data_IF_020562038067
#
_entry.id   IF_020562038067
#
_cell.length_a   1.000
_cell.length_b   1.000
_cell.length_c   1.000
_cell.angle_alpha   90.00
_cell.angle_beta   90.00
_cell.angle_gamma   90.00
#
_symmetry.space_group_name_H-M   'P 1'
#
loop_
_entity.id
_entity.type
_entity.pdbx_description
1 polymer ?
#
# COMPACT_ATOMS: atom_id res chain seq x y z
N UNK A 1 35.16 -67.61 11.76
CA UNK A 1 34.02 -67.08 12.16
C UNK A 1 34.17 -65.82 12.86
N UNK A 2 35.31 -65.63 13.60
CA UNK A 2 35.14 -64.06 14.39
C UNK A 2 35.79 -63.06 13.39
N UNK A 3 36.31 -62.93 12.34
CA UNK A 3 36.47 -61.72 11.69
C UNK A 3 35.19 -60.99 11.10
N UNK A 4 34.24 -62.22 10.40
CA UNK A 4 33.24 -61.26 9.67
C UNK A 4 32.39 -60.80 10.60
N UNK A 5 31.91 -60.87 12.39
CA UNK A 5 31.42 -60.00 12.91
C UNK A 5 31.92 -58.78 13.28
N UNK A 6 33.31 -59.18 13.43
CA UNK A 6 33.80 -57.53 13.73
C UNK A 6 33.85 -56.50 12.50
N UNK A 7 33.43 -56.60 11.17
CA UNK A 7 33.84 -56.23 9.79
C UNK A 7 32.01 -55.55 9.97
N UNK A 8 30.98 -56.61 10.34
CA UNK A 8 29.72 -56.35 10.06
C UNK A 8 29.70 -55.05 11.67
N UNK A 9 30.20 -55.13 12.52
CA UNK A 9 29.85 -53.96 13.61
C UNK A 9 30.55 -52.69 13.52
N UNK A 10 31.71 -52.80 12.39
CA UNK A 10 32.09 -51.32 11.87
C UNK A 10 31.36 -50.46 10.67
N UNK A 11 30.88 -51.59 9.75
CA UNK A 11 30.44 -51.46 8.86
C UNK A 11 28.75 -50.44 9.43
N UNK A 12 28.32 -51.40 10.75
CA UNK A 12 26.93 -50.93 11.37
C UNK A 12 27.13 -49.17 12.08
N UNK A 13 28.19 -49.30 12.85
CA UNK A 13 29.12 -47.93 13.22
C UNK A 13 29.10 -46.88 12.56
N UNK A 14 29.42 -46.44 11.17
CA UNK A 14 29.63 -45.53 10.10
C UNK A 14 28.05 -45.79 9.60
N UNK A 15 27.63 -46.38 9.31
CA UNK A 15 26.04 -46.45 9.21
C UNK A 15 24.89 -45.51 9.99
N UNK A 16 25.31 -45.95 11.54
CA UNK A 16 24.14 -45.08 12.61
C UNK A 16 25.27 -43.58 12.83
N UNK A 17 26.47 -43.54 12.74
CA UNK A 17 26.85 -41.97 12.38
C UNK A 17 26.15 -41.40 11.13
N UNK A 18 26.47 -41.82 9.94
CA UNK A 18 26.02 -41.37 8.57
C UNK A 18 24.21 -40.79 9.22
N UNK A 19 23.26 -41.40 9.69
CA UNK A 19 22.10 -41.51 9.95
C UNK A 19 22.27 -40.70 10.58
N UNK A 20 23.08 -40.29 11.85
CA UNK A 20 22.66 -39.35 13.16
C UNK A 20 23.08 -37.87 12.07
N UNK A 21 24.09 -37.73 11.27
CA UNK A 21 24.20 -36.32 10.35
C UNK A 21 23.45 -36.42 9.60
N UNK A 22 22.55 -36.97 8.77
CA UNK A 22 21.36 -37.69 8.07
C UNK A 22 20.08 -36.59 9.04
N UNK A 23 20.19 -37.01 9.95
CA UNK A 23 19.00 -36.44 10.99
C UNK A 23 19.11 -35.23 10.89
N UNK A 24 20.62 -34.59 11.76
CA UNK A 24 20.79 -32.97 12.21
C UNK A 24 20.83 -32.55 11.14
N UNK A 25 20.77 -33.00 9.87
CA UNK A 25 20.92 -31.97 8.20
C UNK A 25 19.33 -31.73 8.26
N UNK A 26 18.35 -32.61 8.43
CA UNK A 26 16.75 -32.72 8.24
C UNK A 26 16.27 -31.86 9.30
N UNK A 27 17.07 -31.82 10.60
CA UNK A 27 16.35 -31.14 11.44
C UNK A 27 16.67 -29.61 11.42
N UNK A 28 17.94 -28.91 10.71
CA UNK A 28 18.33 -27.68 10.66
C UNK A 28 17.53 -27.37 9.24
N UNK A 29 17.67 -27.97 8.39
CA UNK A 29 16.77 -27.87 6.98
C UNK A 29 15.52 -27.28 7.45
N UNK A 30 14.96 -28.22 8.79
CA UNK A 30 13.49 -27.82 9.35
C UNK A 30 13.27 -26.50 9.40
N UNK A 31 13.83 -26.44 10.83
CA UNK A 31 14.11 -25.05 11.33
C UNK A 31 14.40 -23.56 10.49
N UNK A 32 15.48 -23.93 9.26
CA UNK A 32 15.70 -22.97 8.61
C UNK A 32 14.47 -23.08 7.44
N UNK A 33 14.07 -23.56 6.57
CA UNK A 33 12.80 -23.92 6.06
C UNK A 33 11.69 -22.93 6.71
N UNK A 34 10.96 -23.14 8.17
CA UNK A 34 10.14 -22.47 9.00
C UNK A 34 10.23 -21.01 9.14
N UNK A 35 11.86 -20.38 9.29
CA UNK A 35 12.16 -19.54 9.63
C UNK A 35 12.14 -18.62 8.47
N UNK A 36 12.20 -19.43 7.44
CA UNK A 36 12.24 -18.53 5.92
C UNK A 36 10.64 -18.28 5.36
N UNK A 37 10.01 -19.36 5.91
CA UNK A 37 8.45 -19.11 5.74
C UNK A 37 7.73 -18.07 6.52
N UNK A 38 8.62 -18.22 7.53
CA UNK A 38 7.65 -16.71 8.49
C UNK A 38 8.08 -15.73 8.33
N UNK A 39 9.47 -15.32 7.85
CA UNK A 39 10.33 -14.40 7.21
C UNK A 39 9.10 -13.77 5.79
N UNK A 40 9.20 -15.10 5.12
CA UNK A 40 8.61 -14.48 3.31
C UNK A 40 6.84 -13.72 3.76
N UNK A 41 6.17 -14.62 4.67
CA UNK A 41 4.65 -14.36 5.18
C UNK A 41 5.10 -12.68 5.64
N UNK A 42 6.41 -12.36 6.49
CA UNK A 42 6.24 -11.23 7.35
C UNK A 42 7.10 -10.06 6.68
N UNK A 43 8.01 -10.31 5.57
CA UNK A 43 8.23 -9.36 4.73
C UNK A 43 6.71 -8.81 3.38
N UNK A 44 6.47 -9.89 3.36
CA UNK A 44 5.03 -9.85 2.19
C UNK A 44 3.78 -8.56 3.07
N UNK A 45 3.82 -8.66 4.78
CA UNK A 45 2.93 -8.09 5.85
C UNK A 45 3.90 -6.87 6.05
N UNK A 46 5.18 -6.90 5.81
CA UNK A 46 5.50 -5.02 5.99
C UNK A 46 5.77 -4.21 5.00
N UNK A 47 5.93 -4.89 3.36
CA UNK A 47 5.70 -4.67 2.29
C UNK A 47 4.33 -4.00 1.76
N UNK A 48 3.52 -4.27 2.16
CA UNK A 48 1.78 -4.05 2.37
C UNK A 48 1.53 -3.02 3.53
N UNK A 49 2.63 -3.02 4.45
CA UNK A 49 2.10 -2.16 5.47
C UNK A 49 2.73 -0.61 4.84
N UNK A 50 4.24 -0.79 4.57
CA UNK A 50 3.93 0.48 4.29
C UNK A 50 3.56 1.08 2.84
N UNK A 51 3.32 0.08 1.81
CA UNK A 51 2.30 0.32 0.93
C UNK A 51 1.30 1.39 1.27
N UNK A 52 0.39 0.50 2.48
CA UNK A 52 -0.49 1.37 3.08
C UNK A 52 -0.20 2.56 3.42
N UNK A 53 0.54 2.91 4.21
CA UNK A 53 1.35 4.48 5.04
C UNK A 53 1.28 5.29 3.53
N UNK A 54 2.43 4.99 2.69
CA UNK A 54 2.83 5.59 1.32
C UNK A 54 1.19 5.96 0.60
N UNK A 55 -0.10 5.18 0.71
CA UNK A 55 -1.20 5.66 -0.06
C UNK A 55 -2.00 6.75 0.62
N UNK A 56 -1.67 6.32 1.82
CA UNK A 56 -2.16 7.63 3.14
C UNK A 56 -1.83 8.75 2.79
N UNK A 57 -0.37 8.46 2.63
CA UNK A 57 0.42 10.22 2.96
C UNK A 57 -0.06 10.41 1.38
N UNK A 58 -0.22 9.64 0.06
CA UNK A 58 -0.58 10.67 -1.22
C UNK A 58 -1.78 10.81 -1.34
N UNK A 59 -3.15 10.65 -0.85
CA UNK A 59 -4.48 10.76 -0.75
C UNK A 59 -4.36 11.81 0.21
N UNK A 60 -3.86 12.64 1.65
CA UNK A 60 -3.80 13.72 2.08
C UNK A 60 -2.91 14.38 1.28
N UNK A 61 -1.71 14.53 0.44
CA UNK A 61 -1.17 15.15 -0.24
C UNK A 61 -1.98 15.92 -1.40
N UNK A 62 -3.05 14.79 -2.01
CA UNK A 62 -3.80 14.73 -2.89
C UNK A 62 -5.48 16.36 -2.53
N UNK A 63 -5.56 15.71 -1.00
CA UNK A 63 -6.64 16.53 -0.80
C UNK A 63 -5.87 17.90 -0.30
N UNK A 64 -4.73 18.36 -0.46
CA UNK A 64 -4.14 19.31 -0.34
C UNK A 64 -3.55 19.99 -1.00
N UNK A 65 -3.58 19.36 -2.20
CA UNK A 65 -3.05 19.78 -3.56
C UNK A 65 -4.70 20.12 -4.26
N UNK A 66 -6.29 19.78 -4.00
CA UNK A 66 -7.41 20.00 -4.84
C UNK A 66 -7.45 21.10 -3.50
N UNK A 67 -7.29 21.57 -2.69
CA UNK A 67 -7.80 22.29 -1.77
C UNK A 67 -7.01 23.79 -2.32
N UNK A 68 -6.08 23.82 -2.57
CA UNK A 68 -4.94 24.51 -3.28
C UNK A 68 -5.18 25.19 -4.24
N UNK A 69 -5.68 24.32 -5.01
CA UNK A 69 -5.89 24.09 -6.39
C UNK A 69 -7.57 25.41 -6.62
N UNK A 70 -8.28 24.97 -5.64
CA UNK A 70 -9.53 25.72 -5.51
C UNK A 70 -9.54 26.82 -5.26
N UNK A 71 -8.54 27.10 -3.79
CA UNK A 71 -8.03 28.88 -3.88
C UNK A 71 -7.37 29.52 -4.64
N UNK A 72 -6.39 28.99 -5.61
CA UNK A 72 -5.77 29.47 -6.68
C UNK A 72 -7.23 29.75 -7.81
N UNK A 73 -8.23 29.17 -7.73
CA UNK A 73 -9.01 29.05 -9.19
C UNK A 73 -10.20 29.96 -8.64
N UNK A 74 -10.08 30.26 -7.54
CA UNK A 74 -11.30 31.43 -6.74
C UNK A 74 -10.68 32.81 -6.74
N UNK A 75 -8.77 33.11 -6.57
CA UNK A 75 -8.12 34.11 -6.67
C UNK A 75 -8.79 34.53 -7.94
N UNK A 76 -8.13 33.77 -8.88
CA UNK A 76 -8.37 34.30 -10.57
C UNK A 76 -9.61 34.46 -10.81
N UNK A 77 -10.55 33.78 -10.41
CA UNK A 77 -12.31 34.25 -10.50
C UNK A 77 -12.24 36.01 -10.08
N UNK A 78 -11.95 36.00 -8.95
CA UNK A 78 -12.26 37.58 -8.37
C UNK A 78 -11.42 38.90 -9.03
N UNK A 79 -9.97 37.98 -9.66
CA UNK A 79 -9.23 38.96 -10.56
C UNK A 79 -9.82 39.43 -11.43
N UNK A 80 -10.80 38.25 -12.44
CA UNK A 80 -11.66 38.55 -13.53
C UNK A 80 -12.75 39.44 -13.47
N UNK A 81 -12.98 39.69 -12.13
CA UNK A 81 -14.64 40.30 -11.05
C UNK A 81 -15.43 39.25 -11.12
N UNK A 82 -15.54 38.11 -10.96
CA UNK A 82 -16.59 37.17 -10.60
C UNK A 82 -16.35 36.85 -9.26
N UNK A 83 -17.77 37.35 -8.55
CA UNK A 83 -18.17 37.35 -7.42
C UNK A 83 -18.80 35.67 -7.15
N UNK A 84 -18.81 35.78 -5.70
CA UNK A 84 -18.90 34.37 -5.11
C UNK A 84 -20.67 34.25 -5.42
N UNK A 85 -21.13 33.49 -5.96
CA UNK A 85 -22.23 33.70 -5.95
C UNK A 85 -22.45 32.51 -5.05
N UNK A 86 -23.29 32.70 -4.25
CA UNK A 86 -24.14 32.44 -2.69
C UNK A 86 -25.32 31.35 -3.36
N UNK A 87 -26.56 31.52 -4.28
CA UNK A 87 -27.62 31.46 -4.58
C UNK A 87 -27.15 30.42 -6.24
N UNK A 88 -27.35 29.21 -6.16
CA UNK A 88 -27.47 28.65 -7.50
C UNK A 88 -28.95 29.23 -8.57
N UNK A 89 -28.41 29.58 -9.77
CA UNK A 89 -29.02 30.32 -10.31
C UNK A 89 -29.56 29.35 -11.41
N UNK A 90 -30.85 28.22 -11.42
CA UNK A 90 -31.17 27.93 -12.29
C UNK A 90 -31.64 28.63 -13.89
N UNK A 91 -31.21 28.58 -14.69
CA UNK A 91 -31.40 29.08 -15.64
C UNK A 91 -31.81 27.65 -16.62
N UNK A 92 -33.66 28.22 -16.25
CA UNK A 92 -34.20 26.67 -17.01
C UNK A 92 -35.06 27.87 -18.78
N UNK A 93 -34.31 26.91 -19.77
CA UNK A 93 -34.28 27.36 -21.13
C UNK A 93 -36.24 26.88 -21.90
N UNK A 94 -36.89 26.72 -20.74
CA UNK A 94 -38.04 26.54 -21.46
C UNK A 94 -38.98 27.20 -21.01
N UNK A 95 -38.57 28.63 -20.10
CA UNK A 95 -39.36 29.52 -19.45
C UNK A 95 -38.84 30.75 -20.08
N UNK A 96 -39.83 31.67 -20.40
CA UNK A 96 -38.63 33.02 -20.65
C UNK A 96 -38.59 34.16 -19.69
N UNK A 97 -38.12 33.76 -18.53
CA UNK A 97 -37.88 34.55 -17.42
C UNK A 97 -36.62 35.23 -17.83
N UNK A 98 -37.02 36.66 -18.16
CA UNK A 98 -36.07 37.79 -17.94
C UNK A 98 -35.18 38.34 -16.77
N UNK A 99 -34.22 37.91 -16.44
CA UNK A 99 -33.30 38.78 -15.43
C UNK A 99 -33.19 40.36 -15.27
N UNK A 100 -34.32 40.86 -14.79
CA UNK A 100 -33.82 42.57 -14.74
C UNK A 100 -32.40 42.93 -14.18
N UNK A 101 -31.79 43.02 -14.41
CA UNK A 101 -30.20 43.42 -13.67
C UNK A 101 -30.46 44.90 -13.47
N UNK A 102 -31.16 45.71 -12.41
CA UNK A 102 -31.79 47.08 -11.85
C UNK A 102 -30.20 47.06 -11.15
N UNK A 103 -29.00 47.53 -11.91
CA UNK A 103 -27.78 48.02 -11.20
C UNK A 103 -27.30 49.04 -12.05
N UNK A 104 -27.87 50.41 -13.01
CA UNK A 104 -27.10 51.38 -13.05
C UNK A 104 -27.33 52.59 -12.78
N UNK A 105 -25.99 52.44 -11.53
CA UNK A 105 -26.06 53.97 -10.86
C UNK A 105 -25.19 54.98 -11.32
N UNK A 106 -25.72 55.52 -12.63
CA UNK A 106 -25.45 56.74 -13.21
C UNK A 106 -26.23 57.75 -13.89
N UNK A 107 -27.47 57.46 -12.73
CA UNK A 107 -27.99 58.95 -12.68
C UNK A 107 -28.15 59.03 -11.62
#
# INVERSE_FOLDING_TARGET
>A
MTRALSQKNILQKRLAVGLMFVCLTLFSLYIYLLSSSVMHVVMRTETNHSASELKSQISLLESDFIAAQHAVSQNIAYLEGYEHVNEKIFVDRNAPSLVFNTQDPRR
#
